data_IF_717439757473
#
_entry.id   IF_717439757473
#
_cell.length_a   1.000
_cell.length_b   1.000
_cell.length_c   1.000
_cell.angle_alpha   90.00
_cell.angle_beta   90.00
_cell.angle_gamma   90.00
#
_symmetry.space_group_name_H-M   'P 1'
#
loop_
_entity.id
_entity.type
_entity.pdbx_description
1 polymer ?
#
# COMPACT_ATOMS: atom_id res chain seq x y z
N UNK A 1 -3.68 -6.53 22.71
CA UNK A 1 -2.61 -5.28 22.63
C UNK A 1 -3.56 -4.24 21.29
N UNK A 2 -3.33 -2.73 21.87
CA UNK A 2 -3.61 -2.30 20.64
C UNK A 2 -2.65 -2.01 19.47
N UNK A 3 -2.76 -2.30 18.63
CA UNK A 3 -1.73 -1.49 17.60
C UNK A 3 -1.26 0.20 17.46
N UNK A 4 -0.18 0.78 17.62
CA UNK A 4 -0.01 1.58 17.89
C UNK A 4 -0.63 3.01 16.98
N UNK A 5 -0.77 3.72 16.66
CA UNK A 5 -1.93 4.86 15.51
C UNK A 5 -0.65 5.24 14.75
N UNK A 6 -1.00 5.30 13.40
CA UNK A 6 -0.15 5.56 12.42
C UNK A 6 0.37 6.70 11.90
N UNK A 7 1.32 7.11 12.65
CA UNK A 7 1.92 8.78 12.36
C UNK A 7 3.04 8.91 12.46
N UNK A 8 3.16 10.49 12.78
CA UNK A 8 4.44 10.59 13.30
C UNK A 8 5.63 10.57 12.73
N UNK A 9 7.08 10.49 12.82
CA UNK A 9 8.62 10.58 12.42
C UNK A 9 8.95 9.28 12.03
N UNK A 10 8.21 7.51 12.81
CA UNK A 10 8.61 6.58 12.48
C UNK A 10 7.71 6.61 10.87
N UNK A 11 6.30 6.66 11.10
CA UNK A 11 5.54 6.67 9.74
C UNK A 11 6.31 7.20 8.66
N UNK A 12 7.10 8.49 9.05
CA UNK A 12 7.30 9.01 7.43
C UNK A 12 8.54 8.12 7.01
N UNK A 13 9.76 7.82 8.15
CA UNK A 13 10.53 7.03 7.70
C UNK A 13 10.23 5.58 6.68
N UNK A 14 9.83 4.70 7.24
CA UNK A 14 8.92 3.50 6.49
C UNK A 14 8.45 4.17 5.58
N UNK A 15 7.39 5.08 5.12
CA UNK A 15 6.71 5.69 3.94
C UNK A 15 8.15 5.71 2.86
N UNK A 16 9.12 6.54 3.04
CA UNK A 16 10.23 6.98 2.11
C UNK A 16 11.27 5.80 2.50
N UNK A 17 11.57 4.70 2.94
CA UNK A 17 11.84 3.26 2.70
C UNK A 17 11.42 2.71 2.17
N UNK A 18 9.79 2.44 1.97
CA UNK A 18 9.28 1.74 0.86
C UNK A 18 9.76 2.02 -0.22
N UNK A 19 9.23 3.56 -0.84
CA UNK A 19 9.23 4.28 -1.92
C UNK A 19 10.45 4.09 -2.41
N UNK A 20 11.48 4.05 -1.48
CA UNK A 20 13.03 3.67 -2.00
C UNK A 20 13.45 2.53 -2.24
N UNK A 21 13.11 1.49 -1.71
CA UNK A 21 12.93 0.06 -1.91
C UNK A 21 12.35 -0.26 -3.11
N UNK A 22 11.22 -0.01 -3.14
CA UNK A 22 10.11 -0.67 -4.33
C UNK A 22 9.50 0.09 -5.18
N UNK A 23 10.59 1.43 -5.56
CA UNK A 23 9.82 2.14 -5.95
C UNK A 23 8.40 2.90 -5.98
N UNK A 24 7.94 3.49 -7.09
CA UNK A 24 6.45 4.72 -7.04
C UNK A 24 5.49 3.67 -7.54
N UNK A 25 5.58 2.68 -8.01
CA UNK A 25 4.58 2.21 -8.37
C UNK A 25 3.34 1.64 -7.79
N UNK A 26 2.08 2.39 -7.28
CA UNK A 26 1.39 1.60 -6.84
C UNK A 26 0.99 0.42 -7.00
N UNK A 27 0.98 -0.70 -5.70
CA UNK A 27 0.96 -1.90 -6.23
C UNK A 27 -0.85 -2.35 -5.92
N UNK A 28 -1.56 -1.21 -5.83
CA UNK A 28 -3.03 -1.60 -5.92
C UNK A 28 -3.40 -0.86 -7.62
N UNK A 29 -3.41 0.39 -8.35
CA UNK A 29 -3.63 0.69 -9.51
C UNK A 29 -2.51 0.44 -10.34
N UNK A 30 -1.41 0.22 -10.43
CA UNK A 30 -0.30 -0.09 -11.02
C UNK A 30 0.27 1.28 -11.74
N UNK A 31 -0.49 2.45 -11.74
CA UNK A 31 0.14 4.10 -12.14
C UNK A 31 1.38 4.25 -10.82
N UNK A 32 2.70 5.37 -11.67
CA UNK A 32 3.16 5.30 -10.73
C UNK A 32 2.90 6.77 -9.91
N UNK A 33 3.54 7.39 -9.56
CA UNK A 33 3.53 8.42 -8.37
C UNK A 33 3.02 8.34 -6.82
N UNK A 34 3.19 7.17 -6.05
CA UNK A 34 2.70 6.62 -5.45
C UNK A 34 3.50 7.53 -4.14
N UNK A 35 3.54 7.80 -2.94
CA UNK A 35 3.48 8.67 -2.21
C UNK A 35 3.19 7.92 -0.45
N UNK A 36 2.61 7.24 -0.56
CA UNK A 36 2.21 6.65 0.59
C UNK A 36 2.74 4.84 0.90
N UNK A 37 2.73 4.61 2.11
CA UNK A 37 2.96 3.02 2.35
C UNK A 37 1.28 2.28 2.97
N UNK A 38 1.46 1.42 1.82
CA UNK A 38 0.01 0.39 2.37
C UNK A 38 0.66 -1.06 2.84
N UNK A 39 -0.29 -1.15 3.87
CA UNK A 39 -0.21 -2.46 4.51
C UNK A 39 -0.95 -3.32 4.35
N UNK A 40 -0.24 -4.17 3.13
CA UNK A 40 -0.55 -5.85 2.55
C UNK A 40 -1.72 -6.30 2.99
N UNK A 41 -1.26 -7.15 4.28
CA UNK A 41 -2.38 -7.06 5.35
C UNK A 41 -2.61 -5.85 6.48
N UNK A 42 -3.84 -5.47 6.32
CA UNK A 42 -4.31 -3.93 6.84
C UNK A 42 -3.69 -4.28 8.57
N UNK A 43 -3.70 -3.35 9.19
CA UNK A 43 -3.64 -3.20 10.65
C UNK A 43 -4.23 -3.46 11.48
N UNK A 44 -5.50 -3.19 11.32
CA UNK A 44 -6.96 -3.37 11.80
C UNK A 44 -7.08 -5.20 11.95
N UNK A 45 -6.05 -5.60 11.01
CA UNK A 45 -6.36 -7.58 11.16
C UNK A 45 -5.21 -7.76 11.13
N UNK A 46 -4.28 -6.88 12.27
CA UNK A 46 -3.46 -8.03 12.53
C UNK A 46 -1.45 -7.45 11.80
N UNK A 47 -1.86 -6.80 10.87
CA UNK A 47 -0.82 -6.69 10.06
C UNK A 47 0.30 -5.45 10.45
N UNK A 48 1.46 -5.96 10.41
CA UNK A 48 2.84 -5.32 11.00
C UNK A 48 3.38 -3.91 10.17
N UNK A 49 4.64 -2.98 10.76
CA UNK A 49 5.05 -2.20 10.00
C UNK A 49 6.39 -2.51 9.39
N UNK A 50 6.41 -4.29 9.22
CA UNK A 50 7.67 -4.83 8.93
C UNK A 50 7.37 -4.43 7.30
N UNK A 51 8.66 -4.06 6.42
CA UNK A 51 9.29 -3.49 4.88
C UNK A 51 8.38 -4.76 4.35
N UNK A 52 8.08 -5.80 4.49
CA UNK A 52 7.66 -7.27 3.53
C UNK A 52 5.96 -6.95 3.99
N UNK A 53 5.42 -6.36 5.16
CA UNK A 53 4.07 -6.02 4.97
C UNK A 53 3.43 -4.28 3.96
N UNK A 54 4.87 -3.75 3.96
CA UNK A 54 4.87 -2.43 3.16
C UNK A 54 4.52 -2.44 1.75
N UNK A 55 3.76 -1.97 1.38
CA UNK A 55 3.86 -1.72 -0.39
C UNK A 55 3.38 -0.10 -0.89
N UNK A 56 3.92 0.08 -1.83
CA UNK A 56 4.11 1.72 -2.49
C UNK A 56 2.41 2.00 -3.00
N UNK A 57 1.85 2.97 -2.35
CA UNK A 57 0.24 3.47 -2.98
C UNK A 57 0.40 4.91 -3.55
N UNK A 58 -0.67 5.29 -4.09
CA UNK A 58 -1.14 6.46 -4.16
C UNK A 58 -1.82 6.89 -2.27
N UNK A 59 -1.68 8.04 -1.97
CA UNK A 59 -2.79 8.03 -0.82
C UNK A 59 -4.20 8.43 -1.09
N UNK A 60 -4.47 8.29 -2.36
CA UNK A 60 -6.26 7.95 -2.77
C UNK A 60 -6.28 6.49 -2.54
N UNK A 61 -5.83 5.45 -3.65
CA UNK A 61 -5.82 4.39 -3.59
C UNK A 61 -5.68 3.72 -2.04
N UNK A 62 -4.93 4.30 -1.26
CA UNK A 62 -4.41 3.42 0.22
C UNK A 62 -5.78 3.89 0.91
N UNK A 63 -6.26 5.32 0.84
CA UNK A 63 -7.25 6.03 1.80
C UNK A 63 -8.63 5.06 1.17
N UNK A 64 -8.76 5.22 -0.12
CA UNK A 64 -9.84 3.75 -0.83
C UNK A 64 -10.06 2.67 -0.40
N UNK A 65 -8.65 2.16 -0.29
CA UNK A 65 -8.91 0.76 0.29
C UNK A 65 -8.86 0.60 1.70
N UNK A 66 -8.65 1.05 2.43
CA UNK A 66 -8.83 1.44 3.97
C UNK A 66 -8.76 -0.21 4.49
N UNK A 67 -9.37 -0.90 5.47
CA UNK A 67 -9.55 -2.34 5.78
C UNK A 67 -9.96 -3.61 5.04
N UNK A 68 -10.19 -3.02 3.50
CA UNK A 68 -9.75 -4.36 2.70
C UNK A 68 -9.27 -5.09 2.26
N UNK A 69 -9.05 -6.69 2.05
CA UNK A 69 -7.96 -7.29 1.40
C UNK A 69 -7.99 -6.75 0.11
N UNK A 70 -6.77 -7.25 -0.72
CA UNK A 70 -6.52 -6.93 -2.02
C UNK A 70 -7.36 -7.22 -2.78
N UNK A 71 -7.59 -8.51 -2.59
CA UNK A 71 -8.97 -9.24 -3.67
C UNK A 71 -10.33 -8.56 -3.53
N UNK A 72 -10.28 -7.69 -2.07
CA UNK A 72 -12.09 -6.92 -2.32
C UNK A 72 -11.16 -5.64 -2.64
N UNK A 73 -10.08 -5.14 -2.93
CA UNK A 73 -9.98 -3.79 -3.48
C UNK A 73 -10.14 -4.06 -4.75
N UNK A 74 -9.25 -5.15 -5.60
CA UNK A 74 -9.81 -5.49 -6.95
C UNK A 74 -10.69 -5.43 -7.56
N UNK A 75 -11.70 -6.68 -6.63
CA UNK A 75 -13.31 -6.26 -7.04
C UNK A 75 -13.77 -4.89 -7.40
N UNK A 76 -13.68 -4.48 -6.11
CA UNK A 76 -14.36 -2.88 -5.94
C UNK A 76 -13.80 -1.90 -6.96
N UNK A 77 -12.51 -1.88 -7.64
CA UNK A 77 -11.88 -1.00 -8.26
C UNK A 77 -11.23 -1.67 -9.10
N UNK A 78 -12.26 -1.93 -10.41
CA UNK A 78 -11.91 -2.89 -11.28
C UNK A 78 -10.72 -1.79 -12.20
N UNK A 79 -9.41 -2.89 -12.56
CA UNK A 79 -8.20 -2.18 -13.06
C UNK A 79 -8.45 -2.10 -14.48
N UNK A 80 -9.21 -0.85 -15.08
CA UNK A 80 -9.76 -1.02 -16.40
C UNK A 80 -8.39 -0.93 -16.99
N UNK A 81 -7.66 -1.81 -17.94
CA UNK A 81 -6.60 -2.51 -18.41
C UNK A 81 -5.70 -1.03 -19.03
N UNK A 82 -4.88 -0.15 -18.54
CA UNK A 82 -4.15 0.25 -19.66
C UNK A 82 -2.37 -0.15 -19.05
N UNK A 83 -2.24 -0.81 -19.67
CA UNK A 83 -0.68 -1.81 -19.63
C UNK A 83 0.28 -1.44 -19.14
N UNK A 84 0.02 -1.28 -18.01
CA UNK A 84 1.23 -1.50 -16.70
C UNK A 84 0.80 -2.78 -16.15
N UNK A 85 2.03 -3.75 -16.61
CA UNK A 85 1.92 -4.89 -15.28
C UNK A 85 2.29 -4.79 -13.98
N UNK A 86 1.80 -5.10 -13.26
CA UNK A 86 2.33 -5.19 -11.67
C UNK A 86 3.27 -4.92 -11.70
N UNK A 87 4.06 -4.07 -10.55
CA UNK A 87 5.39 -3.64 -10.51
C UNK A 87 5.78 -4.75 -10.33
N UNK A 88 5.23 -5.97 -9.61
CA UNK A 88 5.75 -7.59 -9.54
C UNK A 88 4.69 -8.34 -8.71
N UNK A 89 5.15 -9.85 -9.29
CA UNK A 89 3.90 -10.71 -8.67
C UNK A 89 4.31 -10.95 -7.77
N UNK A 90 3.52 -10.39 -6.35
CA UNK A 90 3.36 -10.93 -5.09
C UNK A 90 2.63 -11.79 -4.46
#
# INVERSE_FOLDING_TARGET
MSTPAWGGRRSTRLRLLVIDTYGDRCHLCGKRGATSADHVIPRSKGGDDSLDNLRPAHTSCNYARGNMSIEQWRSRFPIRRARASPSRDW
#
